data_IF_709410566658
#
_entry.id   IF_709410566658
#
_cell.length_a   1.000
_cell.length_b   1.000
_cell.length_c   1.000
_cell.angle_alpha   90.00
_cell.angle_beta   90.00
_cell.angle_gamma   90.00
#
_symmetry.space_group_name_H-M   'P 1'
#
loop_
_entity.id
_entity.type
_entity.pdbx_description
1 polymer ?
#
# COMPACT_ATOMS: atom_id res chain seq x y z
N UNK A 1 -27.99 -14.15 -5.30
CA UNK A 1 -26.95 -12.96 -6.08
C UNK A 1 -26.93 -13.15 -6.97
N UNK A 2 -26.64 -12.37 -8.17
CA UNK A 2 -25.72 -12.89 -9.18
C UNK A 2 -24.32 -12.99 -9.11
N UNK A 3 -23.91 -14.29 -9.62
CA UNK A 3 -22.69 -14.62 -9.19
C UNK A 3 -21.89 -14.73 -11.16
N UNK A 4 -20.97 -14.06 -11.31
CA UNK A 4 -20.13 -14.46 -11.97
C UNK A 4 -18.91 -15.53 -12.45
N UNK A 5 -19.18 -16.46 -12.55
CA UNK A 5 -18.18 -17.92 -12.32
C UNK A 5 -17.02 -17.38 -13.50
N UNK A 6 -17.09 -16.66 -14.83
CA UNK A 6 -15.90 -16.17 -15.41
C UNK A 6 -14.90 -15.16 -15.14
N UNK A 7 -15.71 -14.60 -13.55
CA UNK A 7 -14.47 -13.55 -13.05
C UNK A 7 -13.55 -14.51 -11.70
N UNK A 8 -13.85 -15.89 -12.01
CA UNK A 8 -13.22 -16.43 -10.74
C UNK A 8 -11.39 -16.83 -11.31
N UNK A 9 -11.32 -16.96 -12.98
CA UNK A 9 -10.07 -16.89 -13.52
C UNK A 9 -9.42 -15.61 -13.80
N UNK A 10 -9.51 -14.42 -13.61
CA UNK A 10 -9.35 -13.37 -13.62
C UNK A 10 -8.66 -12.64 -12.46
N UNK A 11 -7.36 -11.87 -12.44
CA UNK A 11 -7.14 -11.27 -11.80
C UNK A 11 -6.93 -9.33 -11.63
N UNK A 12 -8.40 -9.32 -11.77
CA UNK A 12 -8.80 -8.03 -11.21
C UNK A 12 -8.30 -7.11 -10.28
N UNK A 13 -8.84 -8.20 -8.93
CA UNK A 13 -8.41 -7.55 -7.42
C UNK A 13 -7.00 -7.01 -8.20
N UNK A 14 -5.75 -8.04 -7.97
CA UNK A 14 -4.65 -7.75 -8.33
C UNK A 14 -4.16 -6.30 -9.09
N UNK A 15 -4.54 -6.41 -10.63
CA UNK A 15 -4.71 -5.49 -11.29
C UNK A 15 -4.65 -4.07 -10.95
N UNK A 16 -5.98 -3.78 -9.89
CA UNK A 16 -7.08 -2.78 -10.12
C UNK A 16 -5.56 -2.43 -8.86
N UNK A 17 -5.50 -3.46 -7.83
CA UNK A 17 -4.15 -2.88 -6.90
C UNK A 17 -2.79 -2.17 -7.20
N UNK A 18 -2.13 -3.05 -8.05
CA UNK A 18 -0.63 -2.59 -9.09
C UNK A 18 -1.03 -1.14 -9.29
N UNK A 19 -2.28 -0.58 -10.39
CA UNK A 19 -2.64 0.49 -10.65
C UNK A 19 -3.04 1.89 -9.86
N UNK A 20 -3.84 1.38 -8.63
CA UNK A 20 -3.77 1.99 -7.75
C UNK A 20 -2.28 2.78 -7.06
N UNK A 21 -1.44 1.41 -6.23
CA UNK A 21 -0.42 2.30 -6.11
C UNK A 21 0.32 2.64 -6.85
N UNK A 22 0.22 2.87 -8.33
CA UNK A 22 1.08 3.90 -9.23
C UNK A 22 0.32 4.89 -9.39
N UNK A 23 -0.95 5.23 -8.85
CA UNK A 23 -1.93 6.47 -9.07
C UNK A 23 -2.19 6.13 -10.65
N UNK A 24 -2.21 5.01 -11.04
CA UNK A 24 -2.54 4.77 -12.58
C UNK A 24 -4.26 4.70 -12.38
N UNK A 25 -4.63 3.91 -11.42
CA UNK A 25 -6.17 3.70 -11.60
C UNK A 25 -6.82 4.80 -11.50
N UNK A 26 -7.75 4.84 -12.88
CA UNK A 26 -8.74 5.98 -13.09
C UNK A 26 -10.43 4.97 -13.19
N UNK A 27 -11.53 6.02 -12.94
CA UNK A 27 -12.74 5.41 -12.92
C UNK A 27 -13.34 4.66 -14.26
N UNK A 28 -12.63 5.02 -15.66
CA UNK A 28 -12.86 4.04 -16.72
C UNK A 28 -11.76 3.53 -17.54
N UNK A 29 -10.70 3.70 -16.40
CA UNK A 29 -9.49 2.38 -16.56
C UNK A 29 -9.60 1.28 -16.87
N UNK A 30 -9.67 0.36 -17.97
CA UNK A 30 -10.25 -0.48 -18.95
C UNK A 30 -8.93 -1.40 -18.11
N UNK A 31 -9.69 -1.95 -17.54
CA UNK A 31 -9.11 -3.38 -16.62
C UNK A 31 -8.75 -4.83 -17.77
N UNK A 32 -7.81 -5.41 -17.96
CA UNK A 32 -7.94 -6.90 -18.57
C UNK A 32 -8.16 -8.06 -18.27
N UNK A 33 -7.93 -8.33 -16.54
CA UNK A 33 -8.24 -9.20 -16.04
C UNK A 33 -7.08 -10.16 -16.24
N UNK A 34 -5.87 -9.77 -16.41
CA UNK A 34 -4.79 -10.59 -16.13
C UNK A 34 -3.45 -9.76 -15.37
N UNK A 35 -2.73 -10.45 -14.63
CA UNK A 35 -2.11 -10.11 -13.54
C UNK A 35 -1.03 -11.15 -13.66
N UNK A 36 0.22 -10.29 -13.52
CA UNK A 36 1.72 -11.45 -13.47
C UNK A 36 1.79 -10.83 -12.18
N UNK A 37 1.82 -11.93 -11.13
CA UNK A 37 2.70 -11.57 -9.49
C UNK A 37 3.91 -11.36 -9.75
N UNK A 38 4.69 -10.44 -9.07
CA UNK A 38 5.99 -10.30 -8.55
C UNK A 38 6.17 -11.66 -7.79
N UNK A 39 7.43 -12.21 -8.67
CA UNK A 39 8.14 -13.30 -7.53
C UNK A 39 9.19 -12.64 -6.41
N UNK A 40 9.28 -11.59 -6.51
CA UNK A 40 10.68 -10.70 -5.44
C UNK A 40 10.16 -11.13 -4.46
N UNK A 41 11.13 -11.51 -3.48
CA UNK A 41 11.25 -11.47 -2.04
C UNK A 41 10.71 -9.95 -1.32
N UNK A 42 9.99 -9.92 -0.44
CA UNK A 42 9.68 -8.45 -0.06
C UNK A 42 10.89 -8.75 0.80
N UNK A 43 11.47 -7.15 0.63
CA UNK A 43 12.26 -6.63 1.45
C UNK A 43 12.11 -6.29 3.15
N UNK A 44 12.10 -7.36 3.93
CA UNK A 44 11.90 -7.12 5.14
C UNK A 44 12.82 -6.31 6.06
N UNK A 45 14.11 -6.06 5.73
CA UNK A 45 14.63 -5.09 6.04
C UNK A 45 14.51 -3.56 5.93
N UNK A 46 13.98 -3.23 5.07
CA UNK A 46 14.16 -1.83 4.53
C UNK A 46 12.44 -1.53 5.28
N UNK A 47 11.61 -2.47 5.52
CA UNK A 47 9.99 -1.91 6.44
C UNK A 47 10.48 -2.40 7.62
N UNK A 48 11.38 -3.04 8.19
CA UNK A 48 11.31 -2.53 9.36
C UNK A 48 12.74 -1.21 10.16
N UNK A 49 13.38 -0.92 8.69
CA UNK A 49 14.13 0.28 8.73
C UNK A 49 12.84 1.38 9.00
N UNK A 50 11.79 1.30 7.68
CA UNK A 50 10.53 2.45 7.70
C UNK A 50 10.04 2.81 9.17
N UNK A 51 9.70 1.56 10.02
CA UNK A 51 8.69 1.57 10.88
C UNK A 51 9.60 2.46 12.23
N UNK A 52 11.04 2.21 12.12
CA UNK A 52 11.98 2.60 13.41
C UNK A 52 11.85 4.15 13.01
N UNK A 53 12.38 4.44 12.45
CA UNK A 53 12.31 5.84 11.32
C UNK A 53 11.05 6.47 12.20
N UNK A 54 9.83 5.87 11.66
CA UNK A 54 8.67 6.56 11.93
C UNK A 54 8.21 6.98 13.67
N UNK A 55 8.76 5.46 14.04
CA UNK A 55 8.48 5.62 15.34
C UNK A 55 10.03 7.28 16.53
N UNK A 56 10.93 6.84 15.44
CA UNK A 56 12.16 7.89 15.83
C UNK A 56 11.32 9.29 15.93
N UNK A 57 10.48 9.52 14.71
CA UNK A 57 9.71 10.69 14.18
C UNK A 57 8.93 11.06 15.18
N UNK A 58 7.92 10.63 15.84
CA UNK A 58 6.75 10.08 16.46
C UNK A 58 7.46 10.64 18.04
N UNK A 59 8.58 10.08 18.36
CA UNK A 59 9.24 10.34 19.31
C UNK A 59 10.11 12.36 19.91
N UNK A 60 10.49 12.26 18.35
CA UNK A 60 11.02 13.67 18.07
C UNK A 60 9.69 14.49 18.43
N UNK A 61 8.44 14.53 17.69
CA UNK A 61 7.53 15.37 17.64
C UNK A 61 6.65 15.85 19.15
N UNK A 62 6.74 14.39 19.98
CA UNK A 62 6.70 14.07 20.95
C UNK A 62 7.00 15.63 21.86
N UNK A 63 8.53 15.05 22.09
CA UNK A 63 9.59 15.82 22.86
C UNK A 63 8.78 17.28 22.49
N UNK A 64 9.04 17.30 21.35
CA UNK A 64 8.93 19.36 20.95
C UNK A 64 7.56 19.81 21.36
N UNK A 65 6.25 19.01 21.77
CA UNK A 65 4.96 19.18 22.04
C UNK A 65 5.29 19.25 23.57
N UNK A 66 5.75 18.59 24.48
CA UNK A 66 6.12 18.39 25.47
C UNK A 66 7.11 19.88 26.39
N UNK A 67 8.18 20.50 25.39
CA UNK A 67 8.69 21.43 25.47
C UNK A 67 8.20 22.37 25.55
N UNK A 68 7.16 22.83 24.97
CA UNK A 68 6.11 24.21 24.25
C UNK A 68 5.08 23.94 25.49
N UNK A 69 4.45 23.12 26.16
CA UNK A 69 3.76 23.29 27.30
C UNK A 69 4.38 23.24 28.81
N UNK A 70 5.71 23.20 28.59
CA UNK A 70 6.38 23.57 30.28
C UNK A 70 6.63 24.98 29.87
N UNK A 71 6.85 25.35 28.52
CA UNK A 71 7.18 27.16 28.76
C UNK A 71 5.81 27.94 28.77
#
# INVERSE_FOLDING_TARGET
GRFAPELLTTRYAEEMWALFEQGLLLPDTVLSGEFISSELAADVDATLLAIEDARDEALRRQRGREAAEMS
#
